data_IF_670864369825
#
_entry.id   IF_670864369825
#
_cell.length_a   1.000
_cell.length_b   1.000
_cell.length_c   1.000
_cell.angle_alpha   90.00
_cell.angle_beta   90.00
_cell.angle_gamma   90.00
#
_symmetry.space_group_name_H-M   'P 1'
#
loop_
_entity.id
_entity.type
_entity.pdbx_description
1 polymer ?
#
# COMPACT_ATOMS: atom_id res chain seq x y z
N UNK A 1 -2.57 -55.88 -29.38
CA UNK A 1 -1.86 -55.65 -27.91
C UNK A 1 -1.11 -54.41 -28.52
N UNK A 2 -1.55 -53.37 -27.36
CA UNK A 2 -0.93 -52.18 -27.01
C UNK A 2 0.25 -51.92 -26.37
N UNK A 3 1.41 -51.83 -26.53
CA UNK A 3 2.75 -51.55 -25.45
C UNK A 3 2.31 -50.03 -24.69
N UNK A 4 2.94 -49.82 -23.27
CA UNK A 4 2.21 -49.13 -22.41
C UNK A 4 3.36 -48.08 -22.51
N UNK A 5 2.89 -46.73 -21.95
CA UNK A 5 3.76 -45.21 -21.62
C UNK A 5 4.55 -45.72 -20.79
N UNK A 6 6.07 -45.29 -20.61
CA UNK A 6 6.67 -45.06 -19.19
C UNK A 6 5.93 -44.36 -18.61
N UNK A 7 5.99 -44.30 -17.31
CA UNK A 7 4.74 -43.72 -15.78
C UNK A 7 5.95 -42.81 -15.28
N UNK A 8 7.25 -42.49 -15.63
CA UNK A 8 8.14 -42.58 -14.21
C UNK A 8 8.24 -41.03 -14.05
N UNK A 9 7.86 -39.73 -15.07
CA UNK A 9 7.54 -38.61 -13.98
C UNK A 9 6.16 -37.87 -14.73
N UNK A 10 6.14 -37.56 -13.34
CA UNK A 10 4.64 -36.80 -13.20
C UNK A 10 4.58 -35.20 -14.03
N UNK A 11 4.15 -35.49 -15.19
CA UNK A 11 3.81 -34.29 -16.04
C UNK A 11 3.94 -32.71 -15.31
N UNK A 12 4.62 -32.02 -15.21
CA UNK A 12 4.42 -30.35 -14.04
C UNK A 12 3.25 -30.05 -14.90
N UNK A 13 2.21 -30.36 -14.05
CA UNK A 13 1.08 -29.53 -14.33
C UNK A 13 0.74 -28.05 -14.24
N UNK A 14 0.53 -27.84 -15.40
CA UNK A 14 0.48 -25.98 -15.08
C UNK A 14 -0.38 -25.48 -14.30
N UNK A 15 -0.04 -25.10 -13.09
CA UNK A 15 -1.19 -23.77 -12.55
C UNK A 15 -1.67 -22.65 -13.32
N UNK A 16 -1.33 -22.53 -15.06
CA UNK A 16 -1.71 -21.65 -15.35
C UNK A 16 -3.19 -22.23 -15.49
N UNK A 17 -4.04 -21.67 -15.44
CA UNK A 17 -5.49 -21.59 -16.13
C UNK A 17 -5.57 -21.52 -17.22
N UNK A 18 -5.11 -20.21 -17.76
CA UNK A 18 -5.31 -20.44 -19.27
C UNK A 18 -3.89 -19.92 -19.81
N UNK A 19 -3.32 -20.36 -21.65
CA UNK A 19 -2.73 -19.99 -22.22
C UNK A 19 -2.06 -18.54 -22.42
N UNK A 20 -0.85 -18.09 -22.22
CA UNK A 20 -0.19 -16.77 -22.24
C UNK A 20 0.30 -16.33 -23.76
N UNK A 21 -0.17 -15.54 -24.29
CA UNK A 21 -0.44 -15.56 -26.01
C UNK A 21 0.95 -14.03 -25.98
N UNK A 22 2.01 -13.99 -27.14
CA UNK A 22 2.76 -13.40 -27.54
C UNK A 22 1.84 -12.03 -28.08
N UNK A 23 3.05 -11.16 -27.31
CA UNK A 23 2.55 -9.31 -27.51
C UNK A 23 3.37 -9.23 -28.74
N UNK A 24 2.93 -9.25 -29.68
CA UNK A 24 3.30 -8.50 -30.87
C UNK A 24 3.72 -7.31 -31.30
N UNK A 25 3.94 -6.71 -30.60
CA UNK A 25 3.64 -5.05 -30.57
C UNK A 25 4.21 -4.51 -29.25
N UNK A 26 4.15 -3.16 -29.27
CA UNK A 26 4.26 -2.63 -27.77
C UNK A 26 3.11 -2.33 -26.68
N UNK A 27 3.50 -2.96 -26.07
CA UNK A 27 2.42 -2.12 -24.53
C UNK A 27 3.55 -1.50 -23.45
N UNK A 28 2.56 -0.45 -23.56
CA UNK A 28 3.27 1.01 -23.25
C UNK A 28 2.58 0.82 -21.19
N UNK A 29 3.30 1.20 -20.64
CA UNK A 29 3.53 0.99 -19.06
C UNK A 29 3.60 2.12 -18.56
N UNK A 30 3.19 2.85 -16.96
CA UNK A 30 3.85 3.33 -16.65
C UNK A 30 3.44 3.34 -14.81
N UNK A 31 4.41 3.18 -14.00
CA UNK A 31 4.62 3.17 -12.27
C UNK A 31 4.86 4.41 -11.92
N UNK A 32 5.18 4.63 -10.47
CA UNK A 32 5.93 5.44 -9.83
C UNK A 32 5.65 6.69 -9.16
N UNK A 33 5.35 7.21 -8.16
CA UNK A 33 6.53 7.04 -7.20
C UNK A 33 6.18 6.08 -5.70
N UNK A 34 8.16 5.76 -5.38
CA UNK A 34 8.02 5.04 -3.70
C UNK A 34 8.10 6.28 -2.89
N UNK A 35 8.65 7.20 -3.47
CA UNK A 35 8.91 8.55 -2.29
C UNK A 35 7.42 10.02 -2.32
N UNK A 36 6.15 8.91 -2.89
CA UNK A 36 5.03 9.93 -2.84
C UNK A 36 5.11 10.47 -1.52
N UNK A 37 4.97 11.83 -0.95
CA UNK A 37 4.77 12.70 0.02
C UNK A 37 2.77 12.56 0.09
N UNK A 38 2.94 11.64 1.87
CA UNK A 38 1.39 11.98 1.87
C UNK A 38 1.16 13.23 3.28
N UNK A 39 0.39 13.81 3.13
CA UNK A 39 0.11 14.36 4.51
C UNK A 39 -1.40 13.68 5.73
N UNK A 40 -0.79 13.14 6.20
CA UNK A 40 -1.82 12.60 7.74
C UNK A 40 -2.36 13.61 7.70
N UNK A 41 -3.84 13.30 8.01
CA UNK A 41 -4.69 14.22 8.53
C UNK A 41 -5.52 13.45 9.95
N UNK A 42 -5.83 12.25 9.92
CA UNK A 42 -6.30 12.52 11.44
C UNK A 42 -5.16 10.66 11.76
N UNK A 43 -5.38 10.44 12.79
CA UNK A 43 -4.43 8.81 13.25
C UNK A 43 -4.84 8.33 14.45
N UNK A 44 -5.16 7.03 14.31
CA UNK A 44 -5.56 6.46 15.48
C UNK A 44 -4.77 5.13 15.84
N UNK A 45 -4.83 4.40 16.54
CA UNK A 45 -4.43 2.66 17.06
C UNK A 45 -4.65 2.07 16.03
N UNK A 46 -6.11 1.97 15.43
CA UNK A 46 -5.94 1.38 14.46
C UNK A 46 -5.55 1.31 13.03
N UNK A 47 -5.48 2.73 12.36
CA UNK A 47 -5.29 3.74 11.18
C UNK A 47 -5.37 4.71 10.90
N UNK A 48 -5.44 5.20 9.72
CA UNK A 48 -4.76 6.83 9.39
C UNK A 48 -5.71 7.09 8.07
N UNK A 49 -6.27 8.30 8.11
CA UNK A 49 -6.32 8.98 6.98
C UNK A 49 -5.41 10.16 6.47
N UNK A 50 -5.32 10.15 4.96
CA UNK A 50 -4.18 10.82 4.26
C UNK A 50 -4.27 11.59 3.19
N UNK A 51 -3.91 12.12 2.96
CA UNK A 51 -4.25 13.24 1.72
C UNK A 51 -2.82 13.16 0.62
N UNK A 52 -2.88 12.71 -0.36
CA UNK A 52 -2.22 12.77 -1.45
C UNK A 52 -2.43 13.19 -2.96
N UNK A 53 -1.23 13.14 -3.87
CA UNK A 53 -1.32 13.31 -4.97
C UNK A 53 -2.05 12.28 -6.23
N UNK A 54 -1.69 11.23 -5.77
CA UNK A 54 -2.08 9.76 -6.81
C UNK A 54 -3.29 8.84 -5.47
N UNK A 55 -4.25 8.12 -6.13
CA UNK A 55 -5.23 7.68 -5.56
C UNK A 55 -4.87 6.59 -5.11
N UNK A 56 -4.93 6.04 -4.02
CA UNK A 56 -4.92 4.31 -2.87
C UNK A 56 -5.81 3.73 -3.33
N UNK A 57 -6.21 2.84 -4.35
CA UNK A 57 -6.54 1.62 -4.41
C UNK A 57 -7.45 0.95 -3.61
N UNK A 58 -8.60 1.02 -2.99
CA UNK A 58 -9.35 0.11 -1.69
C UNK A 58 -8.54 -0.79 -2.12
N UNK A 59 -8.21 -2.05 -0.55
CA UNK A 59 -7.57 -3.03 -0.95
C UNK A 59 -6.80 -3.62 -1.06
N UNK A 60 -5.31 -2.21 -1.72
CA UNK A 60 -4.28 -2.44 -1.70
C UNK A 60 -3.46 -2.24 0.04
N UNK A 61 -2.17 -2.77 -0.10
CA UNK A 61 -1.42 -2.42 0.90
C UNK A 61 -0.35 -2.24 0.24
N UNK A 62 -0.13 -1.02 1.45
CA UNK A 62 1.73 -0.43 1.09
C UNK A 62 2.35 -0.22 2.71
N UNK A 63 3.33 0.22 2.22
CA UNK A 63 4.48 0.49 3.68
C UNK A 63 4.65 2.07 3.11
N UNK A 64 4.87 2.49 4.53
CA UNK A 64 4.69 4.28 4.55
C UNK A 64 6.25 4.38 5.91
N UNK A 65 6.87 5.37 4.83
CA UNK A 65 7.93 5.69 6.60
C UNK A 65 7.36 6.53 6.80
N UNK A 66 7.04 7.03 8.32
CA UNK A 66 6.72 8.33 9.04
C UNK A 66 7.87 8.71 9.79
N UNK A 67 7.96 10.04 9.79
CA UNK A 67 8.99 10.81 10.91
C UNK A 67 8.17 10.74 12.03
N UNK A 68 9.20 10.95 12.63
CA UNK A 68 8.36 11.24 14.80
C UNK A 68 9.37 12.96 14.61
N UNK A 69 8.06 13.52 15.51
CA UNK A 69 9.33 15.29 16.16
C UNK A 69 10.56 15.37 16.38
N UNK A 70 11.15 13.65 16.88
CA UNK A 70 12.38 13.68 17.48
C UNK A 70 13.38 13.34 16.23
N UNK A 71 13.18 13.47 14.94
CA UNK A 71 13.74 12.87 13.82
C UNK A 71 13.66 11.30 13.58
N UNK A 72 13.33 10.34 14.26
CA UNK A 72 13.39 8.86 14.69
C UNK A 72 11.99 8.69 12.98
N UNK A 73 12.66 7.66 12.11
CA UNK A 73 11.84 7.49 11.24
C UNK A 73 11.45 5.97 12.26
N UNK A 74 10.01 5.46 10.95
CA UNK A 74 9.10 4.30 11.36
C UNK A 74 8.70 3.76 10.17
N UNK A 75 8.83 2.60 10.07
CA UNK A 75 8.24 1.69 8.84
C UNK A 75 6.45 1.15 9.48
N UNK A 76 5.01 1.61 8.85
CA UNK A 76 4.54 0.78 8.87
C UNK A 76 3.57 0.41 7.48
N UNK A 77 3.06 -1.06 7.79
CA UNK A 77 2.41 -1.29 6.12
C UNK A 77 0.74 -0.96 6.71
N UNK A 78 -0.03 -0.76 5.99
CA UNK A 78 -1.36 -0.43 5.56
C UNK A 78 -1.96 -0.71 4.77
N UNK A 79 -2.98 -1.26 4.88
CA UNK A 79 -3.73 -1.74 3.43
C UNK A 79 -5.20 -0.03 3.56
N UNK A 80 -5.18 -0.03 2.36
CA UNK A 80 -6.48 1.32 1.99
C UNK A 80 -8.02 0.84 2.19
N UNK A 81 -8.39 1.16 3.11
CA UNK A 81 -9.73 0.87 3.24
C UNK A 81 -10.83 2.10 2.36
N UNK A 82 -10.75 2.72 1.91
CA UNK A 82 -11.58 3.91 1.21
C UNK A 82 -10.47 4.84 0.91
N UNK A 83 -10.66 5.28 -0.96
CA UNK A 83 -10.33 6.79 -1.77
C UNK A 83 -11.25 7.83 -2.35
N UNK A 84 -11.07 8.56 -2.13
CA UNK A 84 -12.33 9.55 -2.53
C UNK A 84 -11.18 10.70 -3.27
N UNK A 85 -11.55 11.48 -4.34
CA UNK A 85 -11.14 12.46 -4.38
C UNK A 85 -11.83 13.72 -3.44
N UNK A 86 -10.81 14.66 -3.19
CA UNK A 86 -10.87 15.61 -2.09
C UNK A 86 -11.24 17.19 -2.82
N UNK A 87 -10.38 17.55 -3.79
CA UNK A 87 -10.23 18.15 -4.58
C UNK A 87 -9.87 18.44 -6.29
N UNK A 88 -10.78 19.39 -7.01
CA UNK A 88 -9.95 18.93 -8.67
C UNK A 88 -10.13 20.63 -8.89
N UNK A 89 -8.87 20.94 -9.06
CA UNK A 89 -8.52 22.60 -9.34
C UNK A 89 -8.91 22.87 -11.15
N UNK A 90 -9.17 23.93 -11.27
CA UNK A 90 -9.68 24.35 -13.01
C UNK A 90 -8.14 24.21 -13.83
N UNK A 91 -6.90 23.99 -12.99
CA UNK A 91 -5.35 23.20 -13.76
C UNK A 91 -5.26 22.08 -13.70
N UNK A 92 -6.47 21.39 -13.38
CA UNK A 92 -6.17 19.95 -13.21
C UNK A 92 -5.27 18.99 -12.66
N UNK A 93 -5.23 19.55 -10.90
CA UNK A 93 -4.18 19.17 -10.25
C UNK A 93 -5.88 18.71 -9.17
N UNK A 94 -5.37 17.14 -8.98
CA UNK A 94 -6.45 16.46 -8.26
C UNK A 94 -5.84 15.93 -7.03
N UNK A 95 -6.48 16.38 -5.68
CA UNK A 95 -5.81 15.55 -4.37
C UNK A 95 -6.88 14.79 -4.33
N UNK A 96 -6.52 13.34 -3.35
CA UNK A 96 -7.25 12.27 -3.04
C UNK A 96 -7.14 12.19 -1.42
N UNK A 97 -8.21 11.63 -0.85
CA UNK A 97 -8.26 11.26 0.58
C UNK A 97 -8.21 9.94 0.88
N UNK A 98 -7.39 9.43 1.22
CA UNK A 98 -7.89 7.75 1.61
C UNK A 98 -7.46 7.53 2.90
N UNK A 99 -8.15 6.50 3.53
CA UNK A 99 -8.14 6.11 4.53
C UNK A 99 -7.65 4.93 5.17
N UNK A 100 -6.67 4.18 6.03
CA UNK A 100 -5.87 3.17 5.92
C UNK A 100 -5.86 2.36 7.06
N UNK A 101 -5.77 1.19 7.18
CA UNK A 101 -5.96 0.38 8.41
C UNK A 101 -4.61 0.18 8.46
N UNK A 102 -3.85 -0.24 9.59
CA UNK A 102 -3.03 -0.84 10.03
C UNK A 102 -2.90 -1.94 9.90
N UNK A 103 -1.65 -2.67 9.24
CA UNK A 103 -1.54 -4.70 9.20
C UNK A 103 -0.93 -4.66 10.86
N UNK A 104 -1.60 -5.39 12.00
CA UNK A 104 -1.57 -5.76 12.87
C UNK A 104 -0.78 -6.86 12.85
N UNK A 105 0.49 -6.17 14.09
CA UNK A 105 1.53 -7.41 14.36
C UNK A 105 1.86 -6.64 16.43
N UNK A 106 2.30 -7.38 16.69
CA UNK A 106 2.57 -6.50 18.08
C UNK A 106 3.79 -5.42 17.92
N UNK A 107 4.50 -5.40 16.80
CA UNK A 107 5.53 -4.43 16.59
C UNK A 107 4.88 -3.23 15.78
N UNK A 108 3.89 -3.43 14.98
CA UNK A 108 3.43 -2.46 14.74
C UNK A 108 2.16 -1.67 15.74
N UNK A 109 1.23 -2.16 16.59
CA UNK A 109 0.84 -1.75 17.43
C UNK A 109 1.51 -0.84 18.48
N UNK A 110 2.99 -1.32 19.12
CA UNK A 110 4.29 -0.57 20.01
C UNK A 110 4.40 0.79 19.34
N UNK A 111 4.73 0.57 17.59
CA UNK A 111 5.38 1.06 16.75
C UNK A 111 4.46 3.04 16.47
N UNK A 112 2.80 2.53 16.76
CA UNK A 112 1.60 3.25 16.52
C UNK A 112 1.15 3.75 18.16
N UNK A 113 1.49 3.38 18.82
CA UNK A 113 1.42 3.87 20.48
C UNK A 113 2.36 4.53 20.73
N UNK A 114 3.76 4.14 20.41
CA UNK A 114 4.63 5.34 20.60
C UNK A 114 4.63 6.67 19.28
N UNK A 115 4.43 6.86 18.08
CA UNK A 115 4.03 8.08 17.42
C UNK A 115 2.86 8.63 18.13
N UNK A 116 2.02 8.11 18.65
CA UNK A 116 0.99 8.68 18.85
C UNK A 116 1.76 9.61 20.24
N UNK A 117 2.16 8.64 21.22
CA UNK A 117 2.28 8.96 22.46
C UNK A 117 3.54 10.80 21.77
N UNK A 118 4.02 10.25 20.74
CA UNK A 118 4.99 11.40 20.81
C UNK A 118 4.29 12.51 20.18
N UNK A 119 3.37 12.55 19.08
CA UNK A 119 2.98 13.36 18.55
C UNK A 119 2.19 14.00 19.72
N UNK A 120 1.42 13.36 20.32
CA UNK A 120 0.06 14.05 21.87
C UNK A 120 1.20 14.69 22.71
N UNK A 121 2.41 14.67 23.48
CA UNK A 121 3.41 15.33 24.22
C UNK A 121 4.25 16.18 23.59
N UNK A 122 4.05 16.48 21.79
CA UNK A 122 4.88 17.64 21.35
C UNK A 122 3.59 18.40 21.24
N UNK A 123 2.23 18.39 21.11
CA UNK A 123 1.32 19.45 21.46
C UNK A 123 0.71 19.45 22.64
N UNK A 124 0.80 18.86 23.86
CA UNK A 124 0.59 19.70 25.54
C UNK A 124 1.68 20.01 25.50
N UNK A 125 3.17 20.72 24.42
CA UNK A 125 4.32 20.87 25.40
C UNK A 125 4.65 22.49 25.27
N UNK A 126 3.35 23.06 24.27
CA UNK A 126 2.83 24.39 23.57
C UNK A 126 2.22 24.90 24.44
#
# INVERSE_FOLDING_TARGET
MPSRPDSSRPPFRSRRRHPRIAVLGEIQGRRVPLDMPITVRDLSLRGFSAESAQPFPPGTRHQFQFTKPDGTEILLEATAIHCRIASATGDGQVTFVSGFEFVSSDATDAAVASLIDTITSVLAGD
#
